data_IF_638602683297
#
_entry.id   IF_638602683297
#
_cell.length_a   1.000
_cell.length_b   1.000
_cell.length_c   1.000
_cell.angle_alpha   90.00
_cell.angle_beta   90.00
_cell.angle_gamma   90.00
#
_symmetry.space_group_name_H-M   'P 1'
#
loop_
_entity.id
_entity.type
_entity.pdbx_description
1 polymer ?
#
# COMPACT_ATOMS: atom_id res chain seq x y z
N UNK A 1 -36.29 -11.64 -68.86
CA UNK A 1 -36.87 -10.77 -67.38
C UNK A 1 -35.56 -10.84 -66.64
N UNK A 2 -35.11 -10.00 -66.19
CA UNK A 2 -33.79 -9.35 -65.19
C UNK A 2 -33.99 -9.88 -63.58
N UNK A 3 -33.25 -10.67 -63.05
CA UNK A 3 -33.42 -11.44 -61.69
C UNK A 3 -33.15 -10.38 -60.83
N UNK A 4 -34.29 -11.07 -59.54
CA UNK A 4 -34.13 -10.46 -58.33
C UNK A 4 -32.47 -10.76 -57.47
N UNK A 5 -32.24 -9.42 -56.88
CA UNK A 5 -31.23 -9.61 -56.26
C UNK A 5 -31.09 -8.60 -55.27
N UNK A 6 -32.12 -8.55 -54.71
CA UNK A 6 -32.49 -7.57 -53.23
C UNK A 6 -32.48 -8.90 -51.89
N UNK A 7 -31.22 -8.99 -51.76
CA UNK A 7 -31.32 -10.08 -50.24
C UNK A 7 -30.09 -10.14 -49.90
N UNK A 8 -28.93 -9.51 -50.00
CA UNK A 8 -28.04 -9.59 -49.07
C UNK A 8 -26.53 -8.79 -48.33
N UNK A 9 -27.45 -7.51 -48.52
CA UNK A 9 -26.92 -6.56 -47.93
C UNK A 9 -27.19 -6.21 -45.83
N UNK A 10 -28.42 -7.12 -45.83
CA UNK A 10 -29.01 -6.91 -44.64
C UNK A 10 -28.37 -7.47 -43.17
N UNK A 11 -27.97 -8.90 -43.50
CA UNK A 11 -27.40 -9.68 -42.74
C UNK A 11 -25.94 -9.43 -42.37
N UNK A 12 -24.86 -8.81 -42.48
CA UNK A 12 -23.44 -8.42 -42.03
C UNK A 12 -24.18 -7.09 -41.20
N UNK A 13 -24.96 -6.00 -41.18
CA UNK A 13 -25.65 -5.19 -40.60
C UNK A 13 -25.71 -5.41 -38.93
N UNK A 14 -26.53 -6.58 -38.73
CA UNK A 14 -27.09 -7.43 -37.58
C UNK A 14 -25.44 -8.09 -36.70
N UNK A 15 -24.72 -8.15 -37.74
CA UNK A 15 -24.24 -9.12 -37.23
C UNK A 15 -23.03 -8.41 -36.77
N UNK A 16 -22.67 -7.01 -37.20
CA UNK A 16 -21.86 -5.82 -36.87
C UNK A 16 -22.47 -5.35 -35.32
N UNK A 17 -23.79 -5.35 -35.62
CA UNK A 17 -24.48 -4.49 -34.26
C UNK A 17 -24.49 -5.46 -33.33
N UNK A 18 -24.59 -6.49 -33.21
CA UNK A 18 -24.13 -7.74 -32.39
C UNK A 18 -22.93 -7.60 -31.73
N UNK A 19 -22.16 -7.31 -32.16
CA UNK A 19 -20.69 -8.02 -31.98
C UNK A 19 -20.00 -6.00 -31.33
N UNK A 20 -20.69 -5.04 -31.46
CA UNK A 20 -20.75 -3.29 -30.83
C UNK A 20 -21.43 -3.69 -29.83
N UNK A 21 -22.30 -4.15 -29.57
CA UNK A 21 -23.38 -4.47 -28.16
C UNK A 21 -22.86 -5.20 -27.00
N UNK A 22 -22.06 -6.62 -27.43
CA UNK A 22 -21.42 -7.18 -26.76
C UNK A 22 -20.17 -6.87 -26.21
N UNK A 23 -19.24 -6.00 -27.17
CA UNK A 23 -18.27 -5.36 -26.85
C UNK A 23 -18.54 -4.07 -25.82
N UNK A 24 -19.82 -3.49 -25.77
CA UNK A 24 -20.08 -2.04 -24.88
C UNK A 24 -21.42 -2.88 -23.93
N UNK A 25 -21.37 -3.90 -23.94
CA UNK A 25 -21.58 -4.59 -22.33
C UNK A 25 -20.65 -5.55 -21.92
N UNK A 26 -19.61 -5.85 -22.11
CA UNK A 26 -18.40 -5.92 -21.61
C UNK A 26 -17.73 -5.21 -21.35
N UNK A 27 -17.65 -3.90 -21.80
CA UNK A 27 -17.06 -2.28 -21.17
C UNK A 27 -18.10 -2.01 -20.17
N UNK A 28 -19.43 -1.84 -20.22
CA UNK A 28 -20.07 -1.65 -18.51
C UNK A 28 -19.99 -2.35 -18.02
N UNK A 29 -19.68 -3.77 -17.78
CA UNK A 29 -19.44 -4.29 -16.37
C UNK A 29 -18.56 -3.72 -15.78
N UNK A 30 -19.23 -3.41 -14.50
CA UNK A 30 -17.99 -2.68 -13.26
C UNK A 30 -17.15 -4.70 -13.12
N UNK A 31 -16.19 -4.49 -13.64
CA UNK A 31 -15.54 -5.54 -12.80
C UNK A 31 -15.46 -5.96 -11.93
N UNK A 32 -16.33 -7.11 -11.58
CA UNK A 32 -16.50 -7.84 -10.19
C UNK A 32 -14.92 -7.98 -9.78
N UNK A 33 -14.10 -6.83 -9.65
CA UNK A 33 -13.07 -6.86 -8.25
C UNK A 33 -13.03 -7.88 -7.27
N UNK A 34 -12.35 -9.14 -7.10
CA UNK A 34 -12.95 -9.82 -5.81
C UNK A 34 -12.27 -8.93 -4.64
N UNK A 35 -13.04 -8.78 -3.73
CA UNK A 35 -12.41 -8.46 -2.44
C UNK A 35 -11.15 -8.88 -2.09
N UNK A 36 -9.95 -8.62 -3.04
CA UNK A 36 -9.37 -9.11 -1.95
C UNK A 36 -9.12 -7.55 -1.03
N UNK A 37 -9.25 -8.49 0.24
CA UNK A 37 -8.71 -7.55 1.55
C UNK A 37 -7.58 -6.82 1.08
N UNK A 38 -7.54 -5.32 1.16
CA UNK A 38 -6.77 -4.52 0.91
C UNK A 38 -5.42 -4.87 1.31
N UNK A 39 -4.14 -5.09 0.77
CA UNK A 39 -2.87 -4.91 1.20
C UNK A 39 -2.61 -4.54 2.73
N UNK A 40 -2.41 -5.43 3.63
CA UNK A 40 -2.54 -4.67 4.97
C UNK A 40 -1.02 -3.69 5.12
N UNK A 41 -0.75 -2.92 5.73
CA UNK A 41 0.05 -2.62 5.86
C UNK A 41 1.34 -3.50 6.58
N UNK A 42 2.70 -3.35 6.08
CA UNK A 42 3.67 -4.32 6.92
C UNK A 42 4.30 -2.82 8.33
N UNK A 43 3.76 -2.07 8.01
CA UNK A 43 4.56 -0.22 8.17
C UNK A 43 4.26 -0.41 9.93
N UNK A 44 4.79 -0.42 11.15
CA UNK A 44 4.48 0.26 12.38
C UNK A 44 4.94 1.52 12.48
N UNK A 45 3.90 2.42 13.07
CA UNK A 45 4.89 3.81 13.30
C UNK A 45 4.24 3.97 15.21
N UNK A 46 5.71 4.03 15.70
CA UNK A 46 5.17 3.72 17.49
C UNK A 46 6.00 5.05 17.72
N UNK A 47 5.01 5.91 18.28
CA UNK A 47 5.03 7.61 18.81
C UNK A 47 5.34 7.53 19.74
N UNK A 48 5.90 8.65 20.79
CA UNK A 48 5.98 9.25 21.67
C UNK A 48 6.37 7.83 23.00
N UNK A 49 7.50 7.14 22.24
CA UNK A 49 8.69 5.76 23.25
C UNK A 49 9.86 6.86 23.39
N UNK A 50 10.30 8.24 22.70
CA UNK A 50 11.41 8.89 23.36
C UNK A 50 11.24 9.87 23.26
N UNK A 51 11.35 10.35 24.24
CA UNK A 51 11.56 11.73 24.34
C UNK A 51 12.12 13.09 23.48
N UNK A 52 12.03 13.84 22.72
CA UNK A 52 13.19 15.10 22.01
C UNK A 52 13.87 14.58 22.74
N UNK A 53 14.50 14.73 23.74
CA UNK A 53 16.03 14.80 24.40
C UNK A 53 16.69 13.54 24.35
N UNK A 54 15.82 11.97 24.67
CA UNK A 54 16.50 11.04 24.08
C UNK A 54 16.79 10.62 22.68
N UNK A 55 16.18 11.26 21.96
CA UNK A 55 15.78 10.92 20.51
C UNK A 55 17.01 11.99 20.01
N UNK A 56 17.75 12.46 20.43
CA UNK A 56 18.65 13.28 19.95
C UNK A 56 20.09 12.53 20.48
N UNK A 57 20.47 11.54 21.71
CA UNK A 57 21.77 10.98 21.95
C UNK A 57 21.18 9.68 20.97
N UNK A 58 22.63 9.28 20.55
CA UNK A 58 22.55 8.65 19.62
C UNK A 58 22.74 7.36 20.34
N UNK A 59 23.19 6.92 21.38
CA UNK A 59 23.48 5.63 22.12
C UNK A 59 21.99 5.36 22.62
N UNK A 60 21.01 6.58 23.22
CA UNK A 60 19.88 6.16 23.76
C UNK A 60 19.17 5.50 22.56
N UNK A 61 19.28 6.05 21.08
CA UNK A 61 18.24 5.70 19.57
C UNK A 61 18.75 4.81 19.53
N UNK A 62 20.57 4.17 19.65
CA UNK A 62 20.38 2.63 19.22
C UNK A 62 20.36 1.54 20.12
N UNK A 63 20.35 1.76 21.60
CA UNK A 63 19.45 0.85 22.36
C UNK A 63 18.28 0.59 21.89
N UNK A 64 17.35 2.05 22.03
CA UNK A 64 15.84 1.62 21.46
C UNK A 64 15.57 0.93 20.10
N UNK A 65 16.35 1.10 19.67
CA UNK A 65 16.17 0.30 18.06
C UNK A 65 16.50 -1.01 18.14
N UNK A 66 17.35 -1.36 19.32
CA UNK A 66 17.41 -3.10 19.67
C UNK A 66 16.58 -3.48 20.43
N UNK A 67 16.10 -2.81 21.47
CA UNK A 67 15.02 -3.49 22.16
C UNK A 67 13.59 -3.34 21.34
N UNK A 68 13.45 -2.64 21.09
CA UNK A 68 12.55 -2.24 19.89
C UNK A 68 12.60 -3.36 19.18
N UNK A 69 13.38 -3.63 18.22
CA UNK A 69 13.62 -4.58 17.32
C UNK A 69 13.38 -6.32 17.83
N UNK A 70 13.75 -6.37 18.66
CA UNK A 70 13.64 -7.78 20.15
C UNK A 70 12.18 -7.80 19.90
N UNK A 71 11.91 -6.96 20.78
CA UNK A 71 10.42 -6.79 20.91
C UNK A 71 9.72 -7.28 19.82
N UNK A 72 9.32 -6.22 18.96
CA UNK A 72 9.01 -6.38 17.68
C UNK A 72 8.81 -8.14 16.98
N UNK A 73 10.06 -8.41 16.92
CA UNK A 73 10.41 -9.71 16.57
C UNK A 73 9.23 -10.94 17.09
N UNK A 74 8.63 -11.16 18.00
CA UNK A 74 7.83 -11.78 18.84
C UNK A 74 6.58 -12.31 17.72
N UNK A 75 6.20 -11.08 17.25
CA UNK A 75 4.83 -11.17 15.98
C UNK A 75 5.03 -11.01 14.77
N UNK A 76 6.54 -11.55 14.46
CA UNK A 76 6.83 -11.53 13.37
C UNK A 76 8.42 -11.10 12.84
N UNK A 77 8.64 -11.71 11.09
CA UNK A 77 9.87 -11.39 11.13
C UNK A 77 10.05 -9.90 11.01
N UNK A 78 11.12 -9.37 10.99
CA UNK A 78 11.06 -7.88 11.18
C UNK A 78 12.28 -7.69 9.46
N UNK A 79 12.14 -6.99 8.99
CA UNK A 79 12.79 -6.42 7.99
C UNK A 79 13.56 -5.27 8.44
N UNK A 80 13.36 -4.28 8.93
CA UNK A 80 13.79 -2.72 9.41
C UNK A 80 13.51 -2.45 10.71
N UNK A 81 13.98 -1.67 11.50
CA UNK A 81 13.65 -0.67 12.91
C UNK A 81 14.97 0.65 12.63
N UNK A 82 13.78 1.83 12.14
CA UNK A 82 14.41 3.04 12.40
C UNK A 82 14.03 4.07 13.04
N UNK A 83 14.99 4.50 14.44
CA UNK A 83 14.47 5.56 15.05
C UNK A 83 14.86 6.36 14.59
N UNK A 84 13.83 7.66 14.41
CA UNK A 84 14.13 9.49 13.87
C UNK A 84 14.71 9.80 14.99
N UNK A 85 15.75 10.15 14.67
CA UNK A 85 16.49 11.43 15.52
C UNK A 85 15.86 12.60 15.43
N UNK A 86 15.47 13.26 16.62
CA UNK A 86 14.79 14.61 16.66
C UNK A 86 16.15 15.83 16.84
N UNK A 87 17.34 15.21 15.82
CA UNK A 87 18.48 16.14 15.06
C UNK A 87 18.71 15.95 13.65
N UNK A 88 18.03 17.18 12.99
CA UNK A 88 18.15 17.32 11.45
C UNK A 88 19.50 16.81 11.44
N UNK A 89 19.39 16.30 9.70
CA UNK A 89 21.76 16.07 8.98
C UNK A 89 22.36 17.17 9.75
N UNK A 90 21.72 18.31 9.76
CA UNK A 90 22.25 19.74 10.13
C UNK A 90 23.00 19.80 11.44
N UNK A 91 22.25 18.78 12.29
CA UNK A 91 22.60 19.19 14.08
C UNK A 91 21.35 19.73 14.70
N UNK A 92 20.16 20.06 13.75
CA UNK A 92 19.14 21.03 14.48
C UNK A 92 18.24 20.60 15.18
N UNK A 93 17.82 20.80 16.12
CA UNK A 93 16.42 20.30 16.52
C UNK A 93 15.41 20.26 15.96
N UNK A 94 14.91 18.94 15.99
CA UNK A 94 13.62 19.06 15.22
C UNK A 94 12.07 19.64 16.10
N UNK A 95 11.30 19.69 15.57
CA UNK A 95 10.60 20.30 16.49
C UNK A 95 9.59 19.09 17.16
N UNK A 96 9.31 19.40 18.10
CA UNK A 96 8.83 18.43 19.61
C UNK A 96 7.83 17.39 19.15
N UNK A 97 7.11 17.66 18.18
CA UNK A 97 5.74 17.19 18.16
C UNK A 97 6.44 16.16 17.07
N UNK A 98 7.26 15.74 16.04
CA UNK A 98 7.80 14.53 15.55
C UNK A 98 9.02 14.05 16.09
N UNK A 99 9.80 14.47 17.48
CA UNK A 99 10.47 13.40 18.18
C UNK A 99 9.83 12.58 18.80
N UNK A 100 10.82 11.27 18.95
CA UNK A 100 10.46 10.39 19.49
C UNK A 100 9.35 9.04 18.59
N UNK A 101 9.89 8.89 17.65
CA UNK A 101 9.12 8.06 16.04
C UNK A 101 10.53 7.12 15.90
N UNK A 102 10.18 5.81 16.07
CA UNK A 102 10.15 4.57 15.27
C UNK A 102 9.35 3.58 14.24
N UNK A 103 9.83 3.82 13.30
CA UNK A 103 9.03 3.15 12.41
C UNK A 103 10.08 1.60 12.49
N UNK A 104 8.76 0.64 12.59
CA UNK A 104 9.19 -0.97 12.31
C UNK A 104 8.44 -1.71 11.35
N UNK A 105 9.17 -2.14 10.09
CA UNK A 105 8.30 -2.74 8.84
C UNK A 105 8.88 -4.48 9.45
N UNK A 106 7.87 -4.97 8.83
CA UNK A 106 7.58 -7.03 9.34
C UNK A 106 7.44 -7.05 7.67
N UNK A 107 7.95 -8.20 7.87
CA UNK A 107 7.57 -9.01 6.32
C UNK A 107 6.53 -9.57 6.16
N UNK A 108 5.30 -9.35 7.11
CA UNK A 108 4.05 -9.81 6.50
C UNK A 108 2.95 -8.62 7.16
N UNK A 109 1.87 -8.19 6.72
CA UNK A 109 1.08 -7.07 6.91
C UNK A 109 0.02 -7.73 8.32
N UNK A 110 -0.13 -8.99 8.31
CA UNK A 110 -0.76 -9.65 9.64
C UNK A 110 -0.25 -9.34 11.09
N UNK A 111 1.25 -9.65 10.66
CA UNK A 111 2.05 -9.59 11.31
C UNK A 111 2.25 -7.70 12.37
N UNK A 112 1.87 -7.00 11.63
CA UNK A 112 1.80 -5.67 12.07
C UNK A 112 0.37 -5.35 12.37
N UNK A 113 -0.58 -5.99 11.99
CA UNK A 113 -1.99 -5.30 12.76
C UNK A 113 -2.16 -5.75 14.27
N UNK A 114 -1.19 -6.82 14.87
CA UNK A 114 -1.61 -7.23 15.77
C UNK A 114 -1.08 -6.52 17.10
#
# INVERSE_FOLDING_TARGET
PPGDAAGRQADTDDTLEAYMADISASANQPAARPQQDAPKSRCLLLENLLTAYSSADPEECTMTRMETGNECSKWGALLRVHVVSALTEEGDPVPEHVAGRIFVELEDGYAAEE
#
